data_IF_838494379115
#
_entry.id   IF_838494379115
#
_cell.length_a   1.000
_cell.length_b   1.000
_cell.length_c   1.000
_cell.angle_alpha   90.00
_cell.angle_beta   90.00
_cell.angle_gamma   90.00
#
_symmetry.space_group_name_H-M   'P 1'
#
loop_
_entity.id
_entity.type
_entity.pdbx_description
1 polymer ?
#
# COMPACT_ATOMS: atom_id res chain seq x y z
N UNK A 1 8.17 23.06 17.73
CA UNK A 1 8.80 21.78 17.64
C UNK A 1 8.30 21.13 16.23
N UNK A 2 9.13 21.08 15.42
CA UNK A 2 8.34 19.81 14.12
C UNK A 2 6.92 19.12 14.58
N UNK A 3 7.15 18.57 15.40
CA UNK A 3 6.22 17.71 16.10
C UNK A 3 4.20 18.81 16.40
N UNK A 4 4.74 19.91 16.71
CA UNK A 4 3.55 21.11 16.84
C UNK A 4 3.09 21.02 16.05
N UNK A 5 4.16 21.35 14.91
CA UNK A 5 3.47 22.03 13.35
C UNK A 5 2.77 21.07 12.74
N UNK A 6 3.10 19.53 13.04
CA UNK A 6 2.26 18.78 12.14
C UNK A 6 0.93 18.28 12.81
N UNK A 7 1.19 18.61 13.96
CA UNK A 7 -0.17 18.80 14.84
C UNK A 7 -1.61 20.02 14.79
N UNK A 8 -0.46 21.39 14.48
CA UNK A 8 -0.98 22.34 14.32
C UNK A 8 -1.85 22.44 12.17
N UNK A 9 -1.33 21.25 11.46
CA UNK A 9 -1.70 21.16 10.12
C UNK A 9 -3.07 20.85 10.16
N UNK A 10 -4.21 21.29 9.74
CA UNK A 10 -5.60 21.55 9.26
C UNK A 10 -5.91 20.80 7.72
N UNK A 11 -6.50 21.15 6.94
CA UNK A 11 -7.02 20.38 6.27
C UNK A 11 -5.30 19.74 4.85
N UNK A 12 -4.97 18.67 4.49
CA UNK A 12 -3.73 18.69 3.49
C UNK A 12 -4.11 19.51 2.43
N UNK A 13 -3.58 20.41 2.34
CA UNK A 13 -3.58 20.95 0.24
C UNK A 13 -1.84 21.57 -0.19
N UNK A 14 -1.71 21.69 -1.37
CA UNK A 14 -0.71 21.76 -1.92
C UNK A 14 -0.72 23.21 -1.09
N UNK A 15 0.90 23.31 -0.99
CA UNK A 15 1.58 24.44 -0.16
C UNK A 15 2.94 24.71 -0.30
N UNK A 16 3.26 25.92 -0.31
CA UNK A 16 4.82 25.87 0.13
C UNK A 16 5.71 25.43 1.43
N UNK A 17 4.44 25.51 2.48
CA UNK A 17 4.59 25.39 4.03
C UNK A 17 5.05 23.51 4.19
N UNK A 18 3.66 22.90 3.51
CA UNK A 18 3.45 21.51 3.24
C UNK A 18 4.28 20.75 2.90
N UNK A 19 5.18 21.41 1.30
CA UNK A 19 6.05 20.88 1.05
C UNK A 19 7.47 21.04 2.10
N UNK A 20 7.51 21.88 2.49
CA UNK A 20 9.02 22.38 3.54
C UNK A 20 8.89 21.14 4.70
N UNK A 21 8.14 20.97 5.14
CA UNK A 21 7.21 19.58 6.33
C UNK A 21 7.34 18.41 5.90
N UNK A 22 7.49 18.38 5.02
CA UNK A 22 7.00 16.48 4.18
C UNK A 22 9.09 16.61 3.95
N UNK A 23 9.62 17.34 3.46
CA UNK A 23 11.18 17.34 3.51
C UNK A 23 12.07 17.07 5.24
N UNK A 24 11.44 18.17 5.85
CA UNK A 24 11.65 17.93 7.17
C UNK A 24 11.26 16.76 8.03
N UNK A 25 10.32 15.66 7.15
CA UNK A 25 10.09 14.21 8.02
C UNK A 25 8.53 14.04 8.11
N UNK A 26 8.38 13.09 7.99
CA UNK A 26 6.51 13.18 8.36
C UNK A 26 6.96 11.97 10.21
N UNK A 27 6.12 12.17 10.95
CA UNK A 27 6.07 11.76 11.77
C UNK A 27 5.16 10.70 12.20
N UNK A 28 5.33 9.57 12.37
CA UNK A 28 5.26 8.35 12.45
C UNK A 28 3.52 8.11 12.52
N UNK A 29 3.00 8.79 13.23
CA UNK A 29 1.28 9.01 13.53
C UNK A 29 0.58 9.78 12.55
N UNK A 30 1.70 10.71 11.64
CA UNK A 30 0.94 11.28 10.49
C UNK A 30 0.90 10.63 9.31
N UNK A 31 2.11 9.47 9.42
CA UNK A 31 1.84 8.71 8.04
C UNK A 31 1.06 8.60 7.28
N UNK A 32 0.20 7.68 7.91
CA UNK A 32 -1.32 7.14 7.24
C UNK A 32 -1.76 8.34 6.68
N UNK A 33 -2.35 9.23 7.25
CA UNK A 33 -2.85 10.37 7.01
C UNK A 33 -2.42 11.14 5.74
N UNK A 34 -1.15 11.23 5.36
CA UNK A 34 -0.49 11.99 4.76
C UNK A 34 0.37 11.05 3.18
N UNK A 35 0.13 10.42 3.18
CA UNK A 35 0.64 8.81 2.75
C UNK A 35 -0.68 8.97 1.79
N UNK A 36 -2.17 8.41 2.28
CA UNK A 36 -3.31 8.50 2.02
C UNK A 36 -3.78 9.82 1.03
N UNK A 37 -3.29 10.81 1.59
CA UNK A 37 -3.46 12.10 0.70
C UNK A 37 -2.82 11.96 -0.41
N UNK A 38 -1.51 12.21 -0.49
CA UNK A 38 -0.36 11.86 -1.76
C UNK A 38 -0.41 10.84 -2.31
N UNK A 39 -0.85 9.60 -1.89
CA UNK A 39 -1.38 8.37 -2.94
C UNK A 39 -2.73 8.77 -3.90
N UNK A 40 -4.06 9.47 -3.32
CA UNK A 40 -5.15 9.73 -3.65
C UNK A 40 -4.93 11.18 -4.43
N UNK A 41 -4.12 11.98 -4.03
CA UNK A 41 -4.00 13.14 -5.22
C UNK A 41 -3.38 12.71 -6.64
N UNK A 42 -2.59 11.46 -6.50
CA UNK A 42 -1.52 10.94 -7.55
C UNK A 42 -2.38 10.38 -8.24
N UNK A 43 -3.50 9.31 -8.20
CA UNK A 43 -4.23 8.36 -8.34
C UNK A 43 -5.84 8.11 -8.72
N UNK A 44 -5.93 9.00 -8.08
CA UNK A 44 -7.89 9.70 -8.11
C UNK A 44 -8.38 9.25 -9.37
N UNK A 45 -7.83 9.62 -10.47
CA UNK A 45 -7.70 9.90 -12.13
C UNK A 45 -8.02 8.09 -12.65
N UNK A 46 -7.00 7.72 -11.91
CA UNK A 46 -7.47 5.85 -11.83
C UNK A 46 -8.11 4.97 -11.24
N UNK A 47 -7.93 5.94 -10.13
CA UNK A 47 -9.45 5.00 -9.49
C UNK A 47 -11.16 5.36 -9.64
N UNK A 48 -11.38 4.35 -10.24
CA UNK A 48 -12.77 3.29 -10.74
C UNK A 48 -13.49 2.68 -9.42
N UNK A 49 -14.50 3.31 -8.96
CA UNK A 49 -14.84 2.79 -7.77
C UNK A 49 -15.43 1.14 -7.95
N UNK A 50 -15.29 0.01 -7.06
CA UNK A 50 -15.48 -1.56 -7.42
C UNK A 50 -14.24 -2.06 -7.79
N UNK A 51 -13.25 -1.35 -8.80
CA UNK A 51 -12.52 -1.64 -9.20
C UNK A 51 -11.57 -2.82 -8.63
N UNK A 52 -11.00 -2.61 -7.12
CA UNK A 52 -10.65 -3.83 -6.48
C UNK A 52 -11.02 -4.74 -6.34
N UNK A 53 -12.34 -4.72 -5.89
CA UNK A 53 -13.52 -6.05 -5.21
C UNK A 53 -13.30 -6.91 -6.89
N UNK A 54 -13.57 -6.03 -8.22
CA UNK A 54 -13.97 -7.01 -8.98
C UNK A 54 -12.44 -7.67 -9.47
N UNK A 55 -11.07 -7.24 -9.44
CA UNK A 55 -10.01 -7.80 -9.33
C UNK A 55 -9.67 -9.07 -8.29
N UNK A 56 -9.92 -8.55 -6.74
CA UNK A 56 -10.36 -9.08 -6.37
C UNK A 56 -10.89 -11.05 -6.80
N UNK A 57 -12.13 -10.66 -6.91
CA UNK A 57 -13.15 -11.68 -7.40
C UNK A 57 -12.34 -12.19 -8.83
N UNK A 58 -12.07 -12.04 -9.56
CA UNK A 58 -11.15 -12.31 -10.87
C UNK A 58 -10.20 -13.42 -10.24
N UNK A 59 -9.37 -12.88 -9.77
CA UNK A 59 -8.17 -13.34 -8.76
C UNK A 59 -9.24 -15.04 -7.56
N UNK A 60 -9.96 -15.07 -7.53
CA UNK A 60 -10.85 -16.01 -6.71
C UNK A 60 -11.07 -17.23 -7.70
N UNK A 61 -11.31 -16.51 -9.08
CA UNK A 61 -11.78 -17.35 -10.24
C UNK A 61 -10.78 -17.80 -10.80
N UNK A 62 -9.93 -17.37 -11.31
CA UNK A 62 -8.65 -17.69 -11.90
C UNK A 62 -7.33 -17.18 -11.22
N UNK A 63 -6.78 -18.66 -11.41
CA UNK A 63 -5.08 -18.18 -10.60
C UNK A 63 -4.37 -17.30 -11.88
N UNK A 64 -3.63 -16.66 -11.52
CA UNK A 64 -2.43 -15.76 -12.16
C UNK A 64 -1.41 -16.47 -12.18
N UNK A 65 -0.44 -16.17 -13.35
CA UNK A 65 0.60 -16.98 -13.52
C UNK A 65 1.82 -16.28 -12.49
N UNK A 66 1.67 -15.72 -12.00
CA UNK A 66 2.48 -14.56 -10.83
C UNK A 66 2.35 -15.09 -9.47
N UNK A 67 1.20 -16.23 -9.02
CA UNK A 67 0.69 -16.52 -7.73
C UNK A 67 1.80 -17.30 -7.04
N UNK A 68 2.20 -18.50 -7.90
CA UNK A 68 3.37 -19.07 -7.41
C UNK A 68 4.65 -18.34 -6.68
N UNK A 69 4.93 -17.03 -7.82
CA UNK A 69 6.17 -16.46 -7.70
C UNK A 69 6.05 -15.45 -6.23
N UNK A 70 4.80 -15.33 -5.99
CA UNK A 70 3.79 -14.07 -4.94
C UNK A 70 3.96 -14.63 -3.77
N UNK A 71 3.78 -16.10 -3.39
CA UNK A 71 3.69 -17.08 -2.21
C UNK A 71 5.12 -17.33 -2.05
N UNK A 72 6.25 -17.56 -2.61
CA UNK A 72 7.50 -17.34 -2.74
C UNK A 72 7.97 -16.20 -1.94
N UNK A 73 7.35 -14.99 -2.92
CA UNK A 73 7.98 -13.90 -2.05
C UNK A 73 7.65 -13.54 -0.36
N UNK A 74 6.05 -13.60 -0.28
CA UNK A 74 5.23 -13.30 0.76
C UNK A 74 6.32 -14.04 2.27
N UNK A 75 6.96 -15.18 1.91
CA UNK A 75 7.72 -16.09 3.03
C UNK A 75 8.61 -15.32 3.38
N UNK A 76 9.12 -14.81 2.62
CA UNK A 76 10.30 -13.61 2.67
C UNK A 76 10.18 -12.02 2.91
N UNK A 77 9.54 -11.94 2.84
CA UNK A 77 8.98 -10.64 3.29
C UNK A 77 9.22 -9.90 4.40
N UNK A 78 9.88 -9.00 5.13
CA UNK A 78 9.91 -8.91 6.65
C UNK A 78 10.18 -10.18 7.33
N UNK A 79 10.83 -10.74 7.46
CA UNK A 79 10.72 -11.97 8.24
C UNK A 79 10.72 -11.95 9.80
N UNK A 80 11.24 -10.60 10.55
CA UNK A 80 11.57 -10.00 11.53
C UNK A 80 10.16 -9.49 12.16
N UNK A 81 9.35 -8.80 11.19
CA UNK A 81 8.16 -7.98 11.45
C UNK A 81 7.12 -8.65 11.72
N UNK A 82 6.69 -8.32 13.24
CA UNK A 82 5.44 -8.95 14.13
C UNK A 82 4.17 -9.15 13.32
N UNK A 83 3.92 -8.26 11.89
CA UNK A 83 2.62 -8.53 10.93
C UNK A 83 2.39 -9.59 10.01
N UNK A 84 4.17 -9.99 9.75
CA UNK A 84 4.37 -10.99 8.85
C UNK A 84 4.88 -12.31 9.48
N UNK A 85 4.88 -12.38 11.01
CA UNK A 85 5.42 -13.57 11.67
C UNK A 85 4.40 -13.86 12.72
N UNK A 86 3.21 -13.25 13.23
CA UNK A 86 2.15 -13.80 13.85
C UNK A 86 1.82 -14.62 12.91
N UNK A 87 1.21 -15.85 13.40
CA UNK A 87 0.48 -16.67 12.60
C UNK A 87 -1.09 -16.32 12.88
N UNK A 88 -1.76 -15.78 13.40
CA UNK A 88 -2.61 -14.56 13.37
C UNK A 88 -3.21 -13.77 12.60
N UNK A 89 -1.73 -13.20 12.02
CA UNK A 89 -2.33 -11.85 11.29
C UNK A 89 -2.47 -12.41 10.10
N UNK A 90 -3.65 -11.38 9.45
CA UNK A 90 -4.40 -11.03 8.32
C UNK A 90 -2.92 -10.64 7.17
N UNK A 91 -2.16 -9.88 7.49
CA UNK A 91 -1.30 -9.27 6.80
C UNK A 91 -0.92 -9.72 5.63
N UNK A 92 0.13 -10.99 6.08
CA UNK A 92 0.94 -11.83 4.58
C UNK A 92 -0.68 -12.15 3.01
N UNK A 93 -1.76 -12.43 4.14
CA UNK A 93 -2.98 -12.67 2.93
C UNK A 93 -3.46 -11.47 2.68
N UNK A 94 -3.72 -10.07 3.13
CA UNK A 94 -3.87 -8.85 2.71
C UNK A 94 -2.67 -8.27 1.36
N UNK A 95 -1.61 -8.56 1.73
CA UNK A 95 -0.47 -8.45 0.88
C UNK A 95 -0.57 -9.06 -0.43
N UNK A 96 -1.28 -10.61 -0.46
CA UNK A 96 -1.55 -11.60 -1.47
C UNK A 96 -2.16 -11.06 -2.29
N UNK A 97 -3.53 -10.23 -2.00
CA UNK A 97 -4.44 -9.92 -2.50
C UNK A 97 -4.25 -8.79 -3.29
N UNK A 98 -3.58 -7.63 -2.82
CA UNK A 98 -3.15 -6.58 -3.29
C UNK A 98 -1.47 -6.61 -4.48
N UNK A 99 -0.94 -7.84 -4.10
CA UNK A 99 0.28 -8.18 -5.11
C UNK A 99 -0.59 -8.43 -6.58
N UNK A 100 -1.83 -9.80 -6.02
CA UNK A 100 -2.70 -10.43 -7.46
C UNK A 100 -3.14 -9.57 -7.93
N UNK A 101 -3.77 -8.39 -7.23
CA UNK A 101 -4.63 -7.51 -8.17
C UNK A 101 -4.17 -6.36 -8.34
N UNK A 102 -2.93 -6.39 -8.43
CA UNK A 102 -1.63 -4.99 -9.05
C UNK A 102 -1.39 -6.12 -10.36
N UNK A 103 -1.23 -7.36 -10.28
CA UNK A 103 -0.87 -7.93 -11.56
C UNK A 103 -1.90 -8.15 -12.22
N UNK A 104 -3.27 -8.43 -12.33
CA UNK A 104 -4.17 -8.26 -12.48
C UNK A 104 -4.35 -6.79 -13.14
N UNK A 105 -4.13 -5.59 -12.99
CA UNK A 105 -4.98 -4.54 -13.35
C UNK A 105 -3.50 -4.38 -14.10
N UNK A 106 -2.21 -4.47 -14.43
CA UNK A 106 -1.00 -4.36 -14.93
C UNK A 106 -0.45 -5.75 -15.42
N UNK A 107 -1.19 -5.91 -16.48
CA UNK A 107 -0.74 -7.23 -17.39
C UNK A 107 0.54 -7.23 -18.12
N UNK A 108 0.43 -6.18 -18.14
CA UNK A 108 2.10 -5.95 -18.69
C UNK A 108 3.05 -5.79 -17.98
N UNK A 109 2.79 -5.33 -16.90
CA UNK A 109 4.37 -5.35 -15.44
C UNK A 109 3.90 -6.94 -15.25
N UNK A 110 2.63 -7.24 -14.78
CA UNK A 110 2.55 -8.39 -13.91
C UNK A 110 2.89 -8.06 -12.91
N UNK A 111 3.57 -8.75 -12.31
CA UNK A 111 4.79 -9.08 -10.94
C UNK A 111 5.77 -9.62 -11.17
N UNK A 112 7.07 -8.42 -10.65
CA UNK A 112 8.53 -8.72 -10.23
C UNK A 112 8.84 -8.80 -9.40
N UNK A 113 9.46 -9.57 -8.83
CA UNK A 113 10.43 -9.67 -7.48
C UNK A 113 10.66 -8.45 -6.87
N UNK A 114 10.64 -7.87 -5.57
CA UNK A 114 10.77 -6.55 -5.16
C UNK A 114 9.47 -5.98 -4.58
N UNK A 115 8.18 -5.92 -5.26
CA UNK A 115 6.81 -5.48 -5.37
C UNK A 115 6.26 -5.81 -4.08
N UNK A 116 6.52 -7.14 -3.82
CA UNK A 116 6.03 -7.50 -2.27
C UNK A 116 6.65 -6.59 -1.29
N UNK A 117 8.07 -6.30 -1.43
CA UNK A 117 8.14 -5.61 -0.32
C UNK A 117 7.86 -3.67 -0.50
N UNK A 118 7.26 -3.11 -1.60
CA UNK A 118 6.99 -1.77 -1.79
C UNK A 118 5.61 -1.95 -1.09
N UNK A 119 4.72 -3.22 -1.70
CA UNK A 119 2.92 -3.23 -1.55
C UNK A 119 3.19 -3.35 0.56
N UNK A 120 4.01 -4.26 0.95
CA UNK A 120 4.12 -4.56 2.13
C UNK A 120 3.91 -3.56 2.99
N UNK A 121 5.16 -2.23 2.64
CA UNK A 121 5.29 -1.00 3.48
C UNK A 121 4.47 -0.06 3.19
N UNK A 122 3.55 0.29 2.19
CA UNK A 122 2.10 0.84 1.82
C UNK A 122 0.98 0.19 2.47
N UNK A 123 1.22 -1.31 2.71
CA UNK A 123 0.25 -1.33 3.95
C UNK A 123 0.45 -1.75 5.17
N UNK A 124 1.67 -1.79 5.60
CA UNK A 124 1.94 -1.27 6.99
C UNK A 124 1.87 0.06 7.58
N UNK A 125 1.77 0.88 6.34
CA UNK A 125 2.08 2.33 6.39
C UNK A 125 0.30 2.92 6.70
N UNK A 126 -0.09 2.24 5.57
CA UNK A 126 -2.22 2.95 5.23
C UNK A 126 -2.76 1.84 5.94
N UNK A 127 -2.31 0.95 6.57
CA UNK A 127 -3.20 -0.67 7.28
C UNK A 127 -4.77 -0.61 6.48
N UNK A 128 -5.47 -0.19 5.23
CA UNK A 128 -6.12 -0.27 4.72
C UNK A 128 -5.55 -0.94 3.54
N UNK A 129 -6.61 -1.71 2.92
CA UNK A 129 -6.05 -3.07 1.80
C UNK A 129 -6.09 -2.17 0.02
N UNK A 130 -7.26 -1.57 0.09
CA UNK A 130 -7.72 -1.38 -0.87
C UNK A 130 -6.65 0.10 -0.94
N UNK A 131 -6.50 1.48 0.08
CA UNK A 131 -5.85 2.08 0.05
C UNK A 131 -4.02 1.73 -0.36
N UNK A 132 -3.92 0.52 -0.10
CA UNK A 132 -2.35 0.08 -0.36
C UNK A 132 -2.14 -0.28 -1.89
N UNK A 133 -3.44 -0.77 -2.26
CA UNK A 133 -3.16 -1.24 -3.59
C UNK A 133 -3.00 -0.47 -4.74
N UNK A 134 -4.29 1.03 -4.27
CA UNK A 134 -3.76 2.01 -5.51
C UNK A 134 -2.58 3.10 -5.14
#
# INVERSE_FOLDING_TARGET
>A
PLRERWAALGELVPSAELKQLLRAGVPREHRPRVWRWLVHLRVQHLHTPGCYQELLSRGRAREHPAARQIELDLNRTFPNNKHFTCPTSSFPDKLRRVLLAFSWQNPTIGYCQGLNRLAAIALLVLEEEESAFW
#
